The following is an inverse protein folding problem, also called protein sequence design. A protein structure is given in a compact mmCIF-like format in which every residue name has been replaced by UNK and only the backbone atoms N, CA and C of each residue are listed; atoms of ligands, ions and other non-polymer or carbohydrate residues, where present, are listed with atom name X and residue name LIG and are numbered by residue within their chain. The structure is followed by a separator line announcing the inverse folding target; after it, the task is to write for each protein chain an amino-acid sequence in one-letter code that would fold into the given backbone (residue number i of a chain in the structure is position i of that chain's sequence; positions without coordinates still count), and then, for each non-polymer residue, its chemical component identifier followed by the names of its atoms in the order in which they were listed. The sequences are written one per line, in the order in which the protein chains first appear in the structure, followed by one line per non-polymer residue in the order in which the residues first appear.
data_IF_796757659356
#
_entry.id   IF_796757659356
#
_cell.length_a   1.000
_cell.length_b   1.000
_cell.length_c   1.000
_cell.angle_alpha   90.00
_cell.angle_beta   90.00
_cell.angle_gamma   90.00
#
_symmetry.space_group_name_H-M   'P 1'
#
loop_
_entity.id
_entity.type
_entity.pdbx_description
1 polymer ?
#
# COMPACT_ATOMS: atom_id res chain seq x y z
N UNK A 1 11.81 -26.58 8.20
CA UNK A 1 11.82 -26.97 9.69
C UNK A 1 10.39 -26.45 10.55
N UNK A 2 9.51 -27.34 10.49
CA UNK A 2 8.33 -26.82 10.95
C UNK A 2 8.59 -26.34 12.43
N UNK A 3 8.22 -25.36 12.90
CA UNK A 3 7.58 -25.25 14.55
C UNK A 3 6.63 -25.78 14.74
N UNK A 4 6.76 -26.82 15.09
CA UNK A 4 5.57 -28.01 15.52
C UNK A 4 5.49 -28.66 16.60
N UNK A 5 6.34 -28.32 17.62
CA UNK A 5 6.15 -29.02 19.01
C UNK A 5 5.20 -28.03 20.50
N UNK A 6 4.81 -26.98 20.04
CA UNK A 6 3.47 -26.01 20.65
C UNK A 6 2.49 -26.71 20.84
N UNK A 7 1.64 -26.15 22.53
CA UNK A 7 0.68 -26.93 22.47
C UNK A 7 -0.57 -25.86 21.77
N UNK A 8 -1.30 -26.81 20.59
CA UNK A 8 -2.41 -26.14 19.62
C UNK A 8 -3.45 -25.15 20.67
N UNK A 9 -2.92 -24.17 21.86
CA UNK A 9 -3.93 -23.18 22.15
C UNK A 9 -3.75 -21.73 22.06
N UNK A 10 -4.61 -21.14 21.37
CA UNK A 10 -4.64 -19.72 21.57
C UNK A 10 -4.75 -18.93 22.77
N UNK A 11 -4.01 -17.80 23.04
CA UNK A 11 -4.75 -17.29 23.96
C UNK A 11 -5.50 -16.57 23.52
N UNK A 12 -6.72 -16.15 24.40
CA UNK A 12 -8.19 -15.80 24.40
C UNK A 12 -8.11 -14.22 23.54
N UNK A 13 -6.91 -13.34 24.07
CA UNK A 13 -6.55 -11.97 24.25
C UNK A 13 -6.35 -11.61 22.83
N UNK A 14 -5.52 -12.41 21.97
CA UNK A 14 -4.75 -12.78 20.92
C UNK A 14 -5.72 -13.04 19.76
N UNK A 15 -6.42 -13.83 20.24
CA UNK A 15 -7.68 -14.45 19.56
C UNK A 15 -8.91 -13.07 18.99
N UNK A 16 -9.09 -12.44 20.41
CA UNK A 16 -9.93 -11.79 19.84
C UNK A 16 -9.28 -10.29 19.03
N UNK A 17 -7.99 -9.89 19.30
CA UNK A 17 -7.19 -9.02 18.94
C UNK A 17 -7.78 -9.36 17.70
N UNK A 18 -6.94 -10.66 17.12
CA UNK A 18 -7.47 -10.61 15.34
C UNK A 18 -8.81 -10.83 14.54
N UNK A 19 -9.66 -11.36 15.38
CA UNK A 19 -11.40 -11.54 15.22
C UNK A 19 -11.47 -9.84 14.81
N UNK A 20 -10.97 -8.89 15.76
CA UNK A 20 -11.45 -7.30 15.62
C UNK A 20 -10.65 -6.79 14.63
N UNK A 21 -9.75 -7.12 14.47
CA UNK A 21 -8.11 -6.47 13.14
C UNK A 21 -8.94 -6.69 11.66
N UNK A 22 -9.42 -5.63 10.88
CA UNK A 22 -10.01 -6.24 9.76
C UNK A 22 -8.42 -6.44 8.87
N UNK A 23 -7.08 -6.26 9.16
CA UNK A 23 -5.84 -6.75 8.72
C UNK A 23 -5.11 -6.84 9.98
N UNK A 24 -4.17 -7.28 9.97
CA UNK A 24 -2.90 -6.49 10.48
C UNK A 24 -2.25 -5.47 11.37
N UNK A 25 -2.50 -4.91 9.62
CA UNK A 25 -2.12 -3.27 9.55
C UNK A 25 -3.32 -2.38 9.88
N UNK A 26 -4.49 -2.79 9.56
CA UNK A 26 -5.61 -1.81 9.67
C UNK A 26 -6.58 -3.04 10.44
N UNK A 27 -6.88 -1.66 11.27
CA UNK A 27 -8.35 -1.72 12.31
C UNK A 27 -9.76 -1.77 11.71
N UNK A 28 -9.90 -0.97 11.06
CA UNK A 28 -10.97 -0.35 9.92
C UNK A 28 -11.38 -1.05 8.32
N UNK A 29 -12.56 -1.03 8.11
CA UNK A 29 -12.99 -1.16 6.61
C UNK A 29 -12.58 -0.05 5.63
N UNK A 30 -12.19 -0.11 4.78
CA UNK A 30 -11.80 0.43 3.51
C UNK A 30 -12.37 0.75 2.09
N UNK A 31 -13.71 -0.09 2.21
CA UNK A 31 -15.31 -0.05 1.27
C UNK A 31 -16.01 0.08 1.99
N UNK A 32 -17.08 0.80 1.50
CA UNK A 32 -18.52 0.94 1.93
C UNK A 32 -19.70 -0.26 2.62
N UNK A 33 -19.25 -1.41 1.23
CA UNK A 33 -19.79 -2.37 0.91
C UNK A 33 -19.24 -3.44 1.91
N UNK A 34 -18.09 -3.27 2.46
CA UNK A 34 -17.49 -4.23 3.41
C UNK A 34 -17.43 -4.71 4.74
N UNK A 35 -17.97 -5.92 4.96
CA UNK A 35 -17.98 -5.99 6.76
C UNK A 35 -17.10 -6.22 7.82
N UNK A 36 -17.41 -5.60 8.93
CA UNK A 36 -15.88 -5.27 9.16
C UNK A 36 -15.97 -7.14 10.18
N UNK A 37 -14.32 -7.27 10.16
CA UNK A 37 -13.85 -8.68 11.10
C UNK A 37 -14.85 -9.52 11.76
N UNK A 38 -15.08 -8.56 13.31
CA UNK A 38 -15.66 -8.86 14.12
C UNK A 38 -17.11 -9.15 13.90
N UNK A 39 -17.73 -8.73 12.74
CA UNK A 39 -18.96 -9.76 12.34
C UNK A 39 -18.74 -10.82 11.66
N UNK A 40 -17.85 -10.37 10.65
CA UNK A 40 -18.00 -11.92 10.02
C UNK A 40 -16.99 -12.76 10.47
N UNK A 41 -16.01 -12.80 11.12
CA UNK A 41 -15.31 -13.73 11.95
C UNK A 41 -16.10 -14.43 13.72
N UNK A 42 -17.53 -15.05 13.27
CA UNK A 42 -19.05 -14.78 14.52
C UNK A 42 -19.48 -15.87 14.06
N UNK A 43 -19.86 -16.97 15.21
CA UNK A 43 -21.33 -17.72 14.99
C UNK A 43 -20.71 -18.89 15.35
N UNK A 44 -20.86 -20.44 15.14
CA UNK A 44 -20.72 -21.70 15.38
C UNK A 44 -19.24 -21.97 14.06
N UNK A 45 -19.59 -21.26 12.88
CA UNK A 45 -18.40 -21.92 12.22
C UNK A 45 -17.07 -21.61 12.40
N UNK A 46 -16.72 -20.37 13.50
CA UNK A 46 -15.76 -20.06 14.28
C UNK A 46 -15.38 -20.65 15.51
N UNK A 47 -16.36 -21.01 16.28
CA UNK A 47 -16.44 -21.91 17.53
C UNK A 47 -14.91 -22.70 17.53
N UNK A 48 -14.21 -22.87 18.21
CA UNK A 48 -12.89 -23.58 18.20
C UNK A 48 -12.15 -23.61 16.92
N UNK A 49 -12.03 -22.45 16.38
CA UNK A 49 -11.35 -22.48 15.67
C UNK A 49 -9.95 -21.21 15.99
N UNK A 50 -8.65 -21.85 15.54
CA UNK A 50 -7.72 -20.90 15.85
C UNK A 50 -7.34 -20.16 14.93
N UNK A 51 -7.52 -18.69 15.62
CA UNK A 51 -7.71 -17.18 14.76
C UNK A 51 -6.43 -17.19 13.93
N UNK A 52 -5.27 -17.31 14.77
CA UNK A 52 -3.79 -17.47 14.33
C UNK A 52 -3.55 -18.19 12.72
N UNK A 53 -4.68 -19.11 12.80
CA UNK A 53 -3.94 -19.65 11.50
C UNK A 53 -5.32 -19.63 9.91
N UNK A 54 -5.82 -18.74 10.49
CA UNK A 54 -7.02 -18.14 9.10
C UNK A 54 -6.49 -16.83 8.59
N UNK A 55 -6.60 -16.83 7.41
CA UNK A 55 -6.15 -16.02 6.22
C UNK A 55 -6.28 -14.70 6.37
N UNK A 56 -5.54 -14.13 7.18
CA UNK A 56 -5.54 -12.72 7.85
C UNK A 56 -4.08 -11.66 6.80
N UNK A 57 -4.39 -11.71 5.69
CA UNK A 57 -2.95 -10.35 4.60
C UNK A 57 -2.96 -9.05 5.25
N UNK A 58 -2.22 -8.71 5.30
CA UNK A 58 -2.22 -7.51 5.08
C UNK A 58 -2.67 -6.41 4.30
N UNK A 59 -3.31 -5.00 4.89
CA UNK A 59 -3.97 -4.43 3.87
C UNK A 59 -3.31 -3.24 3.13
N UNK A 60 -3.80 -3.84 1.75
CA UNK A 60 -2.54 -2.95 0.46
C UNK A 60 -3.01 -1.39 1.14
N UNK A 61 -3.69 -1.04 0.98
CA UNK A 61 -4.32 0.62 1.68
C UNK A 61 -3.22 1.22 2.42
N UNK A 62 -2.91 0.32 3.17
CA UNK A 62 -1.49 1.03 4.49
C UNK A 62 -0.24 0.81 3.50
N UNK A 63 -0.18 -0.23 2.87
CA UNK A 63 1.41 -0.54 2.06
C UNK A 63 1.53 0.71 0.78
N UNK A 64 0.30 1.32 0.43
CA UNK A 64 0.63 1.70 -0.53
C UNK A 64 0.90 3.42 -0.51
N UNK A 65 0.28 3.63 0.80
CA UNK A 65 0.39 5.03 1.64
C UNK A 65 1.71 4.84 1.90
N UNK A 66 2.66 4.29 2.16
CA UNK A 66 3.96 3.94 2.64
C UNK A 66 4.89 3.66 1.37
N UNK A 67 4.81 4.40 0.48
CA UNK A 67 5.46 4.40 -0.97
C UNK A 67 5.62 5.96 -1.27
N UNK A 68 6.69 6.50 -1.16
CA UNK A 68 7.33 7.98 -1.03
C UNK A 68 6.64 8.38 -2.59
N UNK A 69 6.58 9.48 -2.80
CA UNK A 69 5.82 10.43 -4.47
C UNK A 69 7.10 9.70 -5.25
N UNK A 70 7.08 9.65 -6.40
CA UNK A 70 8.03 9.96 -7.47
C UNK A 70 8.05 11.21 -8.24
N UNK A 71 9.29 11.91 -8.03
CA UNK A 71 9.17 13.22 -8.47
C UNK A 71 9.49 12.80 -10.27
N UNK A 72 9.39 14.03 -11.16
CA UNK A 72 9.52 14.09 -12.48
C UNK A 72 9.33 15.37 -12.79
N UNK A 73 10.33 15.91 -14.15
CA UNK A 73 10.36 17.06 -14.14
C UNK A 73 9.49 16.77 -15.74
N UNK A 74 8.90 15.33 -15.94
CA UNK A 74 8.07 15.42 -17.65
C UNK A 74 6.71 16.12 -17.13
N UNK A 75 6.03 16.54 -18.05
CA UNK A 75 4.85 16.68 -18.12
C UNK A 75 3.18 15.29 -17.70
N UNK A 76 4.34 14.07 -18.49
CA UNK A 76 3.36 13.71 -18.69
C UNK A 76 4.61 12.08 -18.16
N UNK A 77 4.01 11.41 -17.27
CA UNK A 77 4.45 9.60 -16.85
C UNK A 77 3.89 8.64 -17.47
N UNK A 78 4.94 7.59 -18.11
CA UNK A 78 4.23 6.97 -18.42
C UNK A 78 4.32 5.38 -17.22
N UNK A 79 3.68 4.63 -16.88
CA UNK A 79 4.14 3.66 -15.77
C UNK A 79 3.05 2.26 -16.25
N UNK A 80 4.21 1.59 -16.17
CA UNK A 80 3.55 -0.29 -16.27
C UNK A 80 3.67 -0.98 -15.12
N UNK A 81 3.59 -0.78 -14.06
CA UNK A 81 3.99 -1.40 -12.76
C UNK A 81 5.49 -2.40 -12.62
N UNK A 82 6.36 -1.72 -13.48
CA UNK A 82 7.77 -2.47 -13.71
C UNK A 82 7.33 -3.93 -13.84
N UNK A 83 8.72 -4.58 -13.95
CA UNK A 83 9.14 -5.83 -15.11
C UNK A 83 8.24 -6.08 -16.36
N UNK A 84 7.93 -4.85 -16.98
CA UNK A 84 7.42 -5.01 -18.47
C UNK A 84 6.26 -5.68 -18.84
N UNK A 85 6.06 -6.94 -19.51
CA UNK A 85 5.41 -7.63 -19.63
C UNK A 85 4.36 -8.17 -18.25
N UNK A 86 5.15 -8.26 -16.94
CA UNK A 86 4.67 -8.75 -15.60
C UNK A 86 3.97 -7.69 -14.73
N UNK A 87 3.69 -6.37 -15.35
CA UNK A 87 3.13 -5.68 -14.68
C UNK A 87 1.75 -5.12 -15.35
N UNK A 88 1.21 -3.93 -15.33
CA UNK A 88 -0.08 -3.83 -15.79
C UNK A 88 0.08 -3.29 -17.36
N UNK A 89 -1.11 -2.66 -18.17
CA UNK A 89 -0.66 -2.56 -19.57
C UNK A 89 -0.28 -1.13 -19.29
N UNK A 90 0.64 -0.42 -19.73
CA UNK A 90 1.24 0.85 -19.94
C UNK A 90 0.51 2.22 -20.34
N UNK A 91 0.34 2.76 -18.87
CA UNK A 91 -0.64 4.28 -18.92
C UNK A 91 0.54 5.15 -18.57
N UNK A 92 -0.05 6.57 -19.32
CA UNK A 92 0.32 7.86 -19.33
C UNK A 92 -0.47 8.60 -18.23
N UNK A 93 0.32 9.35 -17.24
CA UNK A 93 -0.07 9.88 -16.21
C UNK A 93 0.07 11.25 -16.17
N UNK A 94 -0.93 12.07 -16.08
CA UNK A 94 -0.60 13.85 -16.30
C UNK A 94 0.05 14.18 -14.70
N UNK A 95 1.01 14.89 -15.02
CA UNK A 95 1.47 15.43 -13.52
C UNK A 95 1.51 16.94 -13.42
N UNK A 96 0.68 17.81 -14.74
CA UNK A 96 0.81 19.20 -14.51
C UNK A 96 0.37 20.12 -13.77
N UNK A 97 -0.76 19.42 -13.19
CA UNK A 97 -1.27 19.88 -11.23
C UNK A 97 -0.66 19.59 -10.11
N UNK A 98 -0.85 20.89 -9.54
CA UNK A 98 0.01 20.61 -8.38
C UNK A 98 -0.43 19.92 -7.11
N UNK A 99 -0.74 18.68 -7.39
CA UNK A 99 -1.61 17.65 -6.63
C UNK A 99 -0.28 16.33 -7.56
N UNK A 100 -0.46 15.33 -6.12
CA UNK A 100 0.01 14.24 -6.17
C UNK A 100 -1.18 13.28 -6.95
N UNK A 101 -0.84 13.02 -8.67
CA UNK A 101 -1.57 11.84 -9.42
C UNK A 101 -1.00 10.43 -9.43
N UNK A 102 -2.17 9.78 -8.99
CA UNK A 102 -1.50 8.45 -8.51
C UNK A 102 -2.00 7.28 -9.84
N UNK A 103 -0.93 6.06 -10.02
CA UNK A 103 -1.43 5.37 -10.95
C UNK A 103 -2.31 4.70 -10.82
N UNK A 104 -3.62 4.56 -12.03
CA UNK A 104 -4.57 3.71 -11.48
C UNK A 104 -4.70 2.13 -11.27
N UNK A 105 -3.39 1.62 -11.59
CA UNK A 105 -3.59 0.51 -11.56
C UNK A 105 -2.89 -0.28 -10.41
N UNK A 106 -1.33 0.33 -10.14
CA UNK A 106 -0.75 -0.17 -8.73
C UNK A 106 -0.97 1.37 -8.12
N UNK A 107 -1.22 1.76 -8.44
CA UNK A 107 -1.39 3.22 -7.12
C UNK A 107 -0.13 3.91 -6.88
N UNK A 108 0.85 3.65 -7.28
CA UNK A 108 2.48 4.33 -7.29
C UNK A 108 2.22 5.89 -7.00
N UNK A 109 2.35 6.93 -6.48
CA UNK A 109 1.86 8.21 -6.54
C UNK A 109 3.48 8.71 -7.30
N UNK A 110 2.98 9.50 -8.01
CA UNK A 110 3.75 10.68 -8.51
C UNK A 110 3.65 12.28 -8.67
N UNK A 111 4.63 13.05 -8.98
CA UNK A 111 4.07 14.40 -8.50
C UNK A 111 5.23 14.99 -9.53
N UNK A 112 5.07 16.34 -10.32
CA UNK A 112 5.69 17.00 -10.96
C UNK A 112 7.11 18.22 -9.87
N UNK A 113 8.14 17.95 -9.98
CA UNK A 113 9.15 18.56 -9.58
C UNK A 113 8.76 20.05 -9.24
N UNK A 114 8.40 20.68 -10.06
CA UNK A 114 7.83 22.34 -10.10
C UNK A 114 6.64 22.81 -9.62
N UNK A 115 5.71 21.41 -8.82
CA UNK A 115 5.07 21.85 -7.42
C UNK A 115 5.77 21.45 -6.19
N UNK A 116 6.96 20.96 -5.83
CA UNK A 116 7.59 20.55 -4.58
C UNK A 116 7.09 21.45 -3.94
N UNK A 117 7.57 22.58 -3.90
CA UNK A 117 7.93 23.98 -2.72
C UNK A 117 6.10 23.86 -2.61
N UNK A 118 5.24 23.95 -2.99
CA UNK A 118 3.71 23.69 -2.71
C UNK A 118 3.09 22.42 -2.26
N UNK A 119 3.61 21.23 -2.24
CA UNK A 119 3.40 20.19 -1.64
C UNK A 119 3.70 19.80 -0.47
N UNK A 120 4.59 20.55 -0.07
CA UNK A 120 6.03 20.70 1.04
C UNK A 120 5.33 21.76 1.99
N UNK A 121 4.26 22.95 1.57
CA UNK A 121 3.80 23.58 1.90
C UNK A 121 2.48 23.22 2.45
N UNK A 122 2.05 22.06 2.36
CA UNK A 122 0.60 21.70 2.55
C UNK A 122 0.98 20.87 4.18
N UNK A 123 -0.37 20.76 4.77
CA UNK A 123 0.13 20.97 6.22
C UNK A 123 0.37 19.17 6.13
N UNK A 124 -0.18 18.22 5.38
CA UNK A 124 -0.18 16.72 5.35
C UNK A 124 -0.46 16.26 4.07
N UNK A 125 0.25 15.48 3.20
CA UNK A 125 0.30 14.71 2.23
C UNK A 125 -0.47 13.38 2.13
N UNK A 126 -1.16 13.02 1.19
CA UNK A 126 -1.69 11.51 1.62
C UNK A 126 -0.59 10.31 0.99
N UNK A 127 0.43 10.93 0.51
CA UNK A 127 2.14 10.26 0.49
C UNK A 127 3.17 10.88 0.95
N UNK A 128 3.87 10.01 1.75
CA UNK A 128 5.01 10.76 1.65
C UNK A 128 5.93 11.34 0.97
N UNK A 129 6.37 12.58 0.75
CA UNK A 129 7.02 12.88 -0.34
C UNK A 129 8.48 12.63 0.04
N UNK A 130 9.19 12.16 0.57
CA UNK A 130 10.36 11.47 0.70
C UNK A 130 10.56 10.30 1.29
N UNK A 131 11.57 9.29 0.81
CA UNK A 131 11.43 7.90 1.34
C UNK A 131 11.48 7.88 2.57
N UNK A 132 11.01 7.11 3.34
CA UNK A 132 10.66 6.27 5.12
C UNK A 132 11.75 5.55 5.51
N UNK A 133 12.45 4.96 4.36
CA UNK A 133 13.22 3.42 4.78
C UNK A 133 11.82 2.38 5.43
N UNK A 134 10.78 2.50 5.21
CA UNK A 134 9.83 1.35 5.49
C UNK A 134 9.76 0.20 4.26
N UNK A 135 10.07 -0.95 5.67
CA UNK A 135 9.91 -2.19 4.96
C UNK A 135 9.21 -2.78 3.08
N UNK A 136 8.16 -2.11 3.60
CA UNK A 136 7.03 -2.29 2.30
C UNK A 136 7.36 -1.34 1.37
N UNK A 137 8.39 -0.04 0.67
CA UNK A 137 8.41 0.68 0.22
C UNK A 137 9.85 0.09 -1.19
N UNK A 138 9.32 -0.10 -2.25
CA UNK A 138 9.85 -0.66 -3.32
C UNK A 138 10.60 0.56 -3.83
N UNK A 139 11.74 -0.34 -4.08
CA UNK A 139 12.81 0.94 -4.46
C UNK A 139 12.81 1.02 -6.03
N UNK A 140 13.02 2.29 -6.29
CA UNK A 140 12.59 3.32 -7.01
C UNK A 140 14.34 3.06 -8.21
N UNK A 141 13.90 2.35 -9.22
CA UNK A 141 15.03 2.00 -10.27
C UNK A 141 14.81 3.62 -10.95
N UNK A 142 13.90 4.06 -10.95
CA UNK A 142 13.74 5.33 -11.95
C UNK A 142 14.98 6.49 -11.29
N UNK A 143 15.98 6.96 -12.55
CA UNK A 143 16.60 7.88 -11.93
C UNK A 143 15.54 9.31 -12.44
N UNK A 144 15.49 10.16 -11.47
CA UNK A 144 14.96 11.54 -11.71
C UNK A 144 16.02 12.53 -12.30
N UNK A 145 16.32 12.06 -13.70
CA UNK A 145 17.36 12.84 -14.22
C UNK A 145 17.03 13.25 -15.97
N UNK A 146 17.58 14.78 -16.04
CA UNK A 146 17.19 15.04 -17.25
C UNK A 146 17.39 14.68 -18.68
N UNK A 147 18.24 13.46 -18.43
CA UNK A 147 18.59 12.76 -19.16
C UNK A 147 17.57 11.76 -20.22
N UNK A 148 17.97 11.93 -21.24
CA UNK A 148 16.81 11.23 -22.51
C UNK A 148 17.07 9.59 -22.07
N UNK A 149 15.71 9.25 -21.77
CA UNK A 149 15.44 7.85 -21.06
C UNK A 149 15.84 7.86 -19.92
N UNK A 150 16.26 8.58 -18.93
CA UNK A 150 16.43 8.50 -17.57
C UNK A 150 15.49 8.11 -16.64
N UNK A 151 14.21 8.03 -17.31
CA UNK A 151 12.60 7.52 -16.49
C UNK A 151 12.27 6.73 -17.20
N UNK A 152 12.32 5.37 -17.78
CA UNK A 152 12.20 4.46 -18.57
C UNK A 152 12.58 3.31 -17.44
#
# INVERSE_FOLDING_TARGET
MGLQDGDLQELPEDAERQRVMQAPNRKGVWSRSQQPRERAMSGPRFEQTLMEFQPQPEAAIELIHKQPVRWTQKRVVSCDGGGGPLGHPRIFINTDKPQICMCTYCGIPFANEHHRSYLQSLPSTSYPLEPVNDRAEVPENQRVSDEPFGQR
#
